data_IF_412046958561
#
_entry.id   IF_412046958561
#
_cell.length_a   1.000
_cell.length_b   1.000
_cell.length_c   1.000
_cell.angle_alpha   90.00
_cell.angle_beta   90.00
_cell.angle_gamma   90.00
#
_symmetry.space_group_name_H-M   'P 1'
#
loop_
_entity.id
_entity.type
_entity.pdbx_description
1 polymer ?
#
# COMPACT_ATOMS: atom_id res chain seq x y z
N UNK A 1 9.59 8.24 -24.13
CA UNK A 1 10.61 8.80 -23.40
C UNK A 1 11.87 7.80 -23.89
N UNK A 2 13.11 7.77 -23.15
CA UNK A 2 14.26 6.70 -23.82
C UNK A 2 14.11 5.44 -23.81
N UNK A 3 12.95 4.89 -22.77
CA UNK A 3 12.46 3.58 -22.21
C UNK A 3 11.31 2.96 -23.73
N UNK A 4 10.66 4.22 -24.19
CA UNK A 4 9.77 3.78 -25.55
C UNK A 4 10.70 3.70 -26.72
N UNK A 5 12.06 4.14 -26.67
CA UNK A 5 12.99 4.08 -27.97
C UNK A 5 13.77 2.66 -27.68
N UNK A 6 13.54 2.02 -27.01
CA UNK A 6 14.24 0.35 -26.60
C UNK A 6 13.20 -0.33 -26.54
N UNK A 7 11.82 0.28 -26.52
CA UNK A 7 11.16 -0.80 -26.65
C UNK A 7 10.13 -1.50 -25.36
N UNK A 8 10.38 -0.61 -24.12
CA UNK A 8 10.42 -0.86 -23.02
C UNK A 8 9.19 0.38 -22.61
N UNK A 9 8.48 -0.22 -21.88
CA UNK A 9 7.03 0.64 -21.10
C UNK A 9 7.76 1.53 -20.22
N UNK A 10 6.76 2.73 -20.53
CA UNK A 10 7.48 4.17 -19.67
C UNK A 10 7.38 3.38 -17.97
N UNK A 11 6.44 3.01 -17.53
CA UNK A 11 6.50 2.55 -16.50
C UNK A 11 7.67 2.00 -15.74
N UNK A 12 8.58 1.30 -16.45
CA UNK A 12 9.32 0.41 -15.98
C UNK A 12 10.79 1.89 -15.98
N UNK A 13 10.48 3.15 -16.63
CA UNK A 13 11.80 3.77 -16.63
C UNK A 13 11.44 4.59 -15.34
N UNK A 14 10.13 5.00 -15.28
CA UNK A 14 10.06 5.73 -14.15
C UNK A 14 10.29 4.86 -13.08
N UNK A 15 10.11 3.59 -12.81
CA UNK A 15 11.05 2.89 -11.62
C UNK A 15 12.56 2.92 -11.67
N UNK A 16 12.65 2.82 -12.69
CA UNK A 16 14.43 3.00 -12.87
C UNK A 16 14.74 4.04 -12.29
N UNK A 17 13.99 4.97 -12.32
CA UNK A 17 14.42 6.62 -12.49
C UNK A 17 14.25 7.24 -10.71
N UNK A 18 13.38 6.34 -10.30
CA UNK A 18 12.80 6.60 -8.84
C UNK A 18 13.77 5.97 -8.33
N UNK A 19 14.56 4.86 -8.13
CA UNK A 19 15.25 4.00 -7.61
C UNK A 19 17.29 4.80 -7.51
N UNK A 20 17.45 5.50 -8.62
CA UNK A 20 18.25 6.52 -8.53
C UNK A 20 18.37 7.83 -8.20
N UNK A 21 17.21 8.46 -8.10
CA UNK A 21 17.58 9.22 -7.47
C UNK A 21 16.82 9.00 -6.14
N UNK A 22 15.93 8.18 -5.31
CA UNK A 22 16.21 7.68 -4.09
C UNK A 22 17.85 7.68 -3.28
N UNK A 23 18.70 7.40 -3.97
CA UNK A 23 19.90 6.99 -3.23
C UNK A 23 20.19 8.95 -3.24
N UNK A 24 20.07 9.93 -4.31
CA UNK A 24 21.16 11.03 -4.50
C UNK A 24 19.96 12.02 -3.35
N UNK A 25 18.34 11.82 -3.52
CA UNK A 25 17.67 12.61 -2.88
C UNK A 25 17.56 12.32 -1.76
N UNK A 26 18.08 13.10 -0.63
CA UNK A 26 17.20 12.81 1.08
C UNK A 26 16.12 12.90 1.16
N UNK A 27 15.64 11.76 2.17
CA UNK A 27 13.83 11.61 2.42
C UNK A 27 13.38 13.09 3.00
N UNK A 28 14.07 14.03 3.89
CA UNK A 28 14.00 14.75 4.15
C UNK A 28 14.67 16.42 3.22
N UNK A 29 14.18 16.82 2.19
CA UNK A 29 14.68 17.78 1.63
C UNK A 29 13.76 18.67 0.54
N UNK A 30 13.39 19.73 0.72
CA UNK A 30 12.60 20.96 0.07
C UNK A 30 12.24 20.29 -1.20
N UNK A 31 13.18 19.83 -2.17
CA UNK A 31 12.97 19.17 -3.35
C UNK A 31 11.86 17.74 -3.02
N UNK A 32 12.12 16.74 -2.05
CA UNK A 32 11.74 15.78 -1.50
C UNK A 32 10.12 16.34 -1.48
N UNK A 33 9.74 17.29 -0.83
CA UNK A 33 8.48 17.89 -0.17
C UNK A 33 7.69 17.86 -1.97
N UNK A 34 8.24 19.11 -2.54
CA UNK A 34 7.74 19.25 -3.58
C UNK A 34 7.49 18.61 -4.81
N UNK A 35 8.13 17.31 -4.81
CA UNK A 35 7.89 16.19 -5.56
C UNK A 35 6.68 15.36 -4.60
N UNK A 36 6.54 15.45 -3.89
CA UNK A 36 5.51 14.56 -2.50
C UNK A 36 4.44 14.85 -3.36
N UNK A 37 4.26 17.13 -3.20
CA UNK A 37 3.18 17.55 -2.96
C UNK A 37 3.05 17.55 -4.88
N UNK A 38 3.73 17.98 -5.71
CA UNK A 38 3.10 17.66 -7.27
C UNK A 38 2.22 16.49 -7.34
N UNK A 39 3.01 15.28 -6.82
CA UNK A 39 2.66 13.59 -7.31
C UNK A 39 1.37 13.84 -6.83
N UNK A 40 1.09 13.92 -5.55
CA UNK A 40 -0.11 13.81 -4.45
C UNK A 40 -1.17 15.03 -5.04
N UNK A 41 -1.18 15.83 -5.15
CA UNK A 41 -1.52 16.71 -5.73
C UNK A 41 -2.23 17.09 -7.11
N UNK A 42 -1.46 16.42 -8.10
CA UNK A 42 -2.07 16.72 -9.52
C UNK A 42 -1.93 15.01 -9.88
N UNK A 43 -0.86 14.41 -10.29
CA UNK A 43 -0.25 13.24 -10.90
C UNK A 43 -1.45 12.04 -10.19
N UNK A 44 -1.52 11.71 -8.63
CA UNK A 44 -2.34 11.14 -8.42
C UNK A 44 -3.92 10.84 -8.50
N UNK A 45 -4.54 12.14 -8.64
CA UNK A 45 -5.44 12.22 -8.94
C UNK A 45 -6.23 12.19 -10.66
N UNK A 46 -5.13 12.52 -11.18
CA UNK A 46 -5.05 12.74 -12.84
C UNK A 46 -5.69 11.59 -13.16
N UNK A 47 -4.27 10.45 -12.74
CA UNK A 47 -4.51 9.27 -12.77
C UNK A 47 -5.49 8.61 -12.80
N UNK A 48 -5.74 8.82 -10.96
CA UNK A 48 -7.22 8.28 -10.51
C UNK A 48 -8.47 7.99 -11.45
N UNK A 49 -8.75 9.84 -11.86
CA UNK A 49 -9.72 9.78 -12.76
C UNK A 49 -9.50 9.19 -14.39
N UNK A 50 -8.82 9.49 -14.54
CA UNK A 50 -8.41 8.91 -16.10
C UNK A 50 -8.52 7.56 -16.07
N UNK A 51 -8.32 6.75 -15.30
CA UNK A 51 -8.59 5.20 -14.95
C UNK A 51 -9.63 5.01 -14.42
N UNK A 52 -10.25 5.44 -14.06
CA UNK A 52 -11.87 5.65 -13.38
C UNK A 52 -12.96 5.85 -14.63
N UNK A 53 -12.21 6.66 -15.65
CA UNK A 53 -13.23 6.58 -16.68
C UNK A 53 -13.02 5.24 -17.91
N UNK A 54 -12.10 4.43 -17.70
CA UNK A 54 -11.96 3.38 -18.01
C UNK A 54 -12.72 2.08 -17.65
N UNK A 55 -13.72 2.15 -16.70
CA UNK A 55 -14.18 1.32 -15.44
C UNK A 55 -15.10 1.24 -16.46
N UNK A 56 -16.06 0.18 -16.99
CA UNK A 56 -17.32 0.02 -17.47
C UNK A 56 -18.21 -0.78 -16.47
N UNK A 57 -19.01 -0.03 -15.41
CA UNK A 57 -19.36 -0.76 -14.36
C UNK A 57 -20.59 -1.43 -14.80
N UNK A 58 -21.44 -1.53 -15.91
CA UNK A 58 -21.88 -2.19 -16.82
C UNK A 58 -21.63 -3.76 -16.56
N UNK A 59 -20.70 -3.73 -16.93
CA UNK A 59 -20.14 -4.72 -17.73
C UNK A 59 -19.98 -6.10 -16.09
N UNK A 60 -19.75 -5.14 -14.88
CA UNK A 60 -20.00 -6.01 -13.41
C UNK A 60 -21.27 -6.67 -13.53
N UNK A 61 -22.39 -5.68 -13.63
CA UNK A 61 -23.47 -6.37 -14.01
C UNK A 61 -24.28 -7.32 -14.63
N UNK A 62 -23.63 -6.80 -16.12
CA UNK A 62 -24.27 -7.79 -16.96
C UNK A 62 -23.93 -9.34 -17.04
N UNK A 63 -24.34 -10.13 -18.01
CA UNK A 63 -24.26 -11.08 -18.53
C UNK A 63 -22.96 -12.11 -18.67
N UNK A 64 -21.36 -11.10 -18.73
CA UNK A 64 -20.29 -11.62 -18.98
C UNK A 64 -19.80 -12.45 -17.94
N UNK A 65 -18.60 -12.74 -18.40
CA UNK A 65 -17.47 -13.77 -17.16
C UNK A 65 -17.07 -13.09 -16.67
N UNK A 66 -16.78 -11.38 -16.31
CA UNK A 66 -16.48 -10.67 -15.51
C UNK A 66 -16.07 -10.70 -14.54
N UNK A 67 -17.40 -11.08 -13.48
CA UNK A 67 -17.66 -11.47 -12.35
C UNK A 67 -17.32 -12.54 -11.42
N UNK A 68 -17.18 -13.37 -12.45
CA UNK A 68 -16.58 -15.23 -12.58
C UNK A 68 -14.99 -14.77 -12.39
N UNK A 69 -14.43 -14.07 -13.31
CA UNK A 69 -12.66 -13.90 -13.58
C UNK A 69 -12.51 -13.08 -12.04
N UNK A 70 -13.28 -11.93 -11.40
CA UNK A 70 -13.41 -11.13 -10.27
C UNK A 70 -12.89 -12.21 -9.09
N UNK A 71 -14.20 -12.98 -8.78
CA UNK A 71 -14.21 -13.86 -7.67
C UNK A 71 -13.23 -14.83 -7.67
N UNK A 72 -12.68 -15.10 -9.13
CA UNK A 72 -11.15 -16.22 -9.34
C UNK A 72 -10.32 -15.27 -8.26
N UNK A 73 -9.92 -14.00 -9.61
CA UNK A 73 -9.08 -13.19 -8.83
C UNK A 73 -9.03 -12.98 -7.22
N UNK A 74 -9.85 -12.43 -6.95
CA UNK A 74 -10.21 -12.19 -5.53
C UNK A 74 -9.47 -13.49 -4.71
N UNK A 75 -10.21 -14.29 -4.99
CA UNK A 75 -10.27 -15.48 -3.93
C UNK A 75 -8.40 -15.95 -3.62
N UNK A 76 -8.10 -15.85 -5.34
CA UNK A 76 -6.66 -16.22 -5.11
C UNK A 76 -5.53 -15.20 -4.65
N UNK A 77 -5.80 -14.19 -4.91
CA UNK A 77 -5.02 -13.08 -3.92
C UNK A 77 -4.89 -13.26 -2.61
N UNK A 78 -6.74 -13.07 -1.63
CA UNK A 78 -6.54 -13.33 -0.66
C UNK A 78 -5.95 -14.42 0.48
N UNK A 79 -6.32 -15.78 -0.48
CA UNK A 79 -5.91 -16.82 0.02
C UNK A 79 -4.37 -16.88 -0.60
N UNK A 80 -3.56 -16.91 -1.41
CA UNK A 80 -2.43 -16.00 -1.50
C UNK A 80 -1.45 -15.62 -0.20
N UNK A 81 -1.58 -14.29 -0.17
CA UNK A 81 -1.78 -13.57 0.77
C UNK A 81 -1.47 -14.54 2.26
N UNK A 82 -2.61 -14.40 2.55
CA UNK A 82 -3.08 -15.45 3.78
C UNK A 82 -2.12 -16.12 4.29
N UNK A 83 -1.58 -17.11 3.32
CA UNK A 83 -1.21 -18.50 3.55
C UNK A 83 0.50 -17.68 3.37
N UNK A 84 0.82 -16.79 2.80
CA UNK A 84 2.48 -16.20 3.27
C UNK A 84 2.02 -15.43 4.23
N UNK A 85 1.25 -14.84 4.92
CA UNK A 85 1.42 -14.43 6.41
C UNK A 85 1.44 -15.49 7.49
N UNK A 86 0.53 -16.53 7.04
CA UNK A 86 0.83 -17.77 8.26
C UNK A 86 1.99 -18.52 8.15
N UNK A 87 2.88 -18.52 6.66
CA UNK A 87 3.98 -19.56 6.55
C UNK A 87 4.81 -18.44 7.53
N UNK A 88 4.85 -16.79 7.11
CA UNK A 88 5.68 -15.69 7.74
C UNK A 88 5.44 -15.72 9.45
N UNK A 89 4.61 -15.93 9.51
CA UNK A 89 4.19 -15.81 11.34
C UNK A 89 4.84 -17.64 12.13
N UNK A 90 4.77 -18.73 11.20
CA UNK A 90 5.22 -19.70 11.94
C UNK A 90 7.03 -19.47 11.48
N UNK A 91 7.81 -19.08 10.63
CA UNK A 91 9.12 -19.34 10.95
C UNK A 91 9.58 -18.10 11.28
N UNK A 92 9.18 -16.66 12.04
CA UNK A 92 9.83 -15.59 12.50
C UNK A 92 9.06 -16.08 14.33
N UNK A 93 7.76 -17.03 14.43
CA UNK A 93 6.75 -16.87 15.28
C UNK A 93 6.64 -15.94 15.86
N UNK A 94 5.98 -15.21 15.05
CA UNK A 94 4.84 -14.08 15.38
C UNK A 94 3.59 -14.14 16.21
N UNK A 95 3.41 -13.33 16.67
CA UNK A 95 1.72 -13.41 17.14
C UNK A 95 0.78 -13.41 16.55
N UNK A 96 -0.60 -14.05 16.67
CA UNK A 96 -1.41 -13.74 15.91
C UNK A 96 -2.17 -12.21 15.44
N UNK A 97 -1.56 -11.53 16.69
CA UNK A 97 -2.20 -10.46 15.79
C UNK A 97 -1.48 -9.41 15.19
N UNK A 98 -0.13 -9.84 15.06
CA UNK A 98 1.17 -9.17 14.11
C UNK A 98 0.56 -10.02 12.91
N UNK A 99 0.58 -11.06 12.66
CA UNK A 99 0.44 -11.61 11.51
C UNK A 99 -1.11 -11.17 10.91
N UNK A 100 -2.31 -11.13 11.66
CA UNK A 100 -3.11 -10.39 10.88
C UNK A 100 -2.99 -8.99 10.65
N UNK A 101 -2.31 -7.73 11.77
CA UNK A 101 -1.77 -6.66 10.98
C UNK A 101 -0.90 -6.86 9.46
N UNK A 102 0.19 -7.43 9.11
CA UNK A 102 0.28 -7.78 8.54
C UNK A 102 0.19 -8.16 7.44
N UNK A 103 -1.27 -8.94 7.35
CA UNK A 103 -2.25 -9.50 6.61
C UNK A 103 -2.87 -8.43 5.99
N UNK A 104 -3.17 -7.19 6.91
CA UNK A 104 -4.17 -5.94 6.43
C UNK A 104 -3.17 -5.32 5.46
N UNK A 105 -2.47 -5.14 6.08
CA UNK A 105 -1.47 -3.95 5.49
C UNK A 105 -1.59 -4.35 4.12
N UNK A 106 -0.22 -5.58 3.98
CA UNK A 106 -0.44 -6.14 2.52
C UNK A 106 -1.45 -6.60 1.35
N UNK A 107 -2.77 -6.34 2.06
CA UNK A 107 -3.97 -7.09 0.96
C UNK A 107 -3.92 -6.18 0.28
N UNK A 108 -4.10 -5.01 0.58
CA UNK A 108 -4.60 -3.96 0.19
C UNK A 108 -4.08 -3.65 -1.43
N UNK A 109 -4.84 -4.39 -2.67
CA UNK A 109 -4.49 -3.91 -4.17
C UNK A 109 -4.72 -2.24 -4.36
N UNK A 110 -3.75 -1.39 -5.60
CA UNK A 110 -4.79 0.00 -5.35
C UNK A 110 -3.98 0.27 -6.96
N UNK A 111 -3.85 1.40 -6.94
CA UNK A 111 -3.04 2.27 -8.36
C UNK A 111 -1.94 1.10 -8.69
N UNK A 112 -0.87 0.73 -8.14
CA UNK A 112 0.17 -0.21 -8.56
C UNK A 112 -0.40 -1.06 -9.56
N UNK A 113 -0.96 -2.04 -8.97
CA UNK A 113 -2.26 -3.36 -9.83
C UNK A 113 -2.72 -3.08 -11.03
N UNK A 114 -3.34 -1.79 -10.60
CA UNK A 114 -4.59 -0.78 -12.13
C UNK A 114 -3.04 -0.86 -13.33
N UNK A 115 -2.07 -0.24 -12.86
CA UNK A 115 -1.16 0.46 -14.09
C UNK A 115 -0.64 -0.90 -14.12
N UNK A 116 -0.20 -1.89 -13.81
CA UNK A 116 0.15 -2.60 -14.09
C UNK A 116 -1.35 -4.25 -15.45
N UNK A 117 -2.25 -4.26 -14.84
CA UNK A 117 -3.19 -4.69 -15.62
C UNK A 117 -3.48 -3.77 -17.01
N UNK A 118 -3.67 -2.22 -16.75
CA UNK A 118 -3.47 -1.36 -18.21
C UNK A 118 -2.68 -1.50 -18.78
N UNK A 119 -1.15 -1.58 -18.58
CA UNK A 119 0.22 -2.07 -19.69
C UNK A 119 -0.24 -3.34 -20.01
N UNK A 120 -0.76 -4.20 -19.78
CA UNK A 120 -1.25 -5.60 -20.09
C UNK A 120 -2.48 -5.55 -21.11
N UNK A 121 -3.43 -4.55 -20.74
CA UNK A 121 -4.12 -4.48 -21.45
C UNK A 121 -4.33 -3.52 -23.17
N UNK A 122 -3.13 -2.61 -23.03
CA UNK A 122 -2.83 -1.85 -24.24
C UNK A 122 -1.25 -2.98 -25.34
N UNK A 123 -1.39 -3.86 -23.97
CA UNK A 123 -0.08 -4.73 -25.39
C UNK A 123 -1.22 -5.89 -26.34
N UNK A 124 -0.90 -5.86 -27.82
CA UNK A 124 -1.85 -6.13 -28.68
C UNK A 124 -0.77 -7.46 -29.17
N UNK A 125 -0.80 -8.86 -28.87
CA UNK A 125 -0.32 -9.84 -29.51
C UNK A 125 -0.16 -10.06 -30.90
N UNK A 126 0.85 -10.66 -31.71
CA UNK A 126 0.63 -10.85 -33.47
C UNK A 126 -0.56 -11.05 -33.80
N UNK A 127 -0.85 -12.11 -32.90
CA UNK A 127 -2.51 -12.54 -33.55
C UNK A 127 -3.38 -11.42 -33.52
N UNK A 128 -3.59 -10.20 -33.06
CA UNK A 128 -4.14 -9.01 -33.50
C UNK A 128 -5.08 -9.00 -32.17
N UNK A 129 -4.86 -9.90 -31.11
CA UNK A 129 -5.77 -9.88 -29.82
C UNK A 129 -4.99 -9.25 -29.09
N UNK A 130 -5.81 -8.40 -28.23
CA UNK A 130 -5.21 -8.26 -26.40
C UNK A 130 -4.73 -8.96 -25.62
N UNK A 131 -3.53 -8.90 -25.07
CA UNK A 131 -2.86 -9.70 -23.75
C UNK A 131 -3.69 -10.06 -22.78
N UNK A 132 -4.73 -9.06 -22.42
CA UNK A 132 -5.96 -8.88 -21.45
C UNK A 132 -6.64 -8.31 -21.83
N UNK A 133 -8.22 -9.18 -21.73
CA UNK A 133 -9.33 -8.72 -21.80
C UNK A 133 -9.83 -7.71 -20.76
N UNK A 134 -11.22 -7.56 -21.60
CA UNK A 134 -11.83 -6.38 -20.66
C UNK A 134 -12.59 -6.79 -19.57
N UNK A 135 -12.93 -8.45 -19.52
CA UNK A 135 -13.45 -8.84 -18.51
C UNK A 135 -12.35 -8.83 -16.88
N UNK A 136 -10.99 -9.34 -17.35
CA UNK A 136 -10.20 -9.03 -16.56
C UNK A 136 -9.93 -7.11 -15.93
N UNK A 137 -10.10 -6.30 -16.97
CA UNK A 137 -9.86 -5.12 -16.25
C UNK A 137 -10.61 -4.70 -15.74
N UNK A 138 -12.05 -5.18 -15.85
CA UNK A 138 -13.39 -4.75 -14.54
C UNK A 138 -13.42 -5.96 -13.58
N UNK A 139 -13.08 -6.87 -13.79
CA UNK A 139 -12.67 -8.07 -12.93
C UNK A 139 -11.30 -7.16 -11.79
N UNK A 140 -10.46 -6.49 -12.19
CA UNK A 140 -9.74 -5.94 -11.04
C UNK A 140 -9.89 -4.94 -10.70
N UNK A 141 -10.88 -3.96 -11.08
CA UNK A 141 -11.41 -3.00 -10.42
C UNK A 141 -12.06 -3.82 -8.72
N UNK A 142 -12.94 -4.97 -9.35
CA UNK A 142 -14.01 -5.72 -8.35
C UNK A 142 -12.58 -5.62 -7.15
N UNK A 143 -11.51 -6.59 -7.25
CA UNK A 143 -10.74 -6.74 -6.55
C UNK A 143 -9.79 -5.77 -5.88
N UNK A 144 -9.38 -5.33 -6.36
CA UNK A 144 -9.41 -3.92 -5.92
C UNK A 144 -10.08 -3.24 -4.81
N UNK A 145 -11.47 -3.31 -5.13
CA UNK A 145 -12.46 -2.49 -4.18
C UNK A 145 -12.86 -3.65 -2.90
N UNK A 146 -12.32 -4.72 -3.13
CA UNK A 146 -12.91 -5.65 -2.11
C UNK A 146 -11.34 -6.03 -1.68
N UNK A 147 -10.56 -5.66 -1.92
CA UNK A 147 -9.21 -6.11 -0.84
C UNK A 147 -8.90 -4.86 -0.32
N UNK A 148 -9.18 -3.47 -0.36
CA UNK A 148 -9.62 -2.26 -0.26
C UNK A 148 -10.42 -2.72 1.45
N UNK A 149 -11.55 -2.78 1.25
CA UNK A 149 -11.97 -2.73 2.33
C UNK A 149 -12.24 -4.25 3.27
N UNK A 150 -11.60 -5.13 3.08
CA UNK A 150 -11.01 -6.27 3.85
C UNK A 150 -9.86 -5.86 4.43
N UNK A 151 -9.03 -5.49 3.65
CA UNK A 151 -7.68 -4.84 3.92
C UNK A 151 -7.90 -3.59 5.44
N UNK A 152 -8.67 -2.61 5.20
CA UNK A 152 -9.13 -1.60 6.07
C UNK A 152 -10.06 -2.41 7.40
N UNK A 153 -10.82 -3.10 7.46
CA UNK A 153 -11.46 -3.62 8.05
C UNK A 153 -10.51 -5.03 9.40
N UNK A 154 -9.43 -5.34 8.69
CA UNK A 154 -8.27 -5.79 8.67
C UNK A 154 -7.30 -5.95 10.17
N UNK A 155 -7.00 -4.40 9.55
CA UNK A 155 -6.02 -3.64 10.10
C UNK A 155 -6.44 -2.82 11.14
N UNK A 156 -7.63 -2.17 11.01
CA UNK A 156 -8.06 -1.80 11.75
C UNK A 156 -8.83 -2.54 13.19
N UNK A 157 -9.11 -3.59 13.35
CA UNK A 157 -9.22 -4.93 14.06
C UNK A 157 -7.99 -4.50 14.94
N UNK A 158 -6.92 -5.52 14.31
CA UNK A 158 -5.91 -6.02 14.85
C UNK A 158 -4.94 -4.23 15.21
N UNK A 159 -4.67 -3.67 14.87
CA UNK A 159 -4.54 -2.41 15.41
C UNK A 159 -4.89 -1.71 16.77
N UNK A 160 -6.53 -1.70 16.50
CA UNK A 160 -7.02 -1.76 18.42
C UNK A 160 -6.70 -2.55 19.13
N UNK A 161 -6.70 -4.07 18.76
CA UNK A 161 -6.21 -4.79 19.79
C UNK A 161 -4.54 -4.70 19.99
N UNK A 162 -4.09 -4.42 19.57
CA UNK A 162 -2.57 -4.08 19.75
C UNK A 162 -2.41 -2.62 20.57
N UNK A 163 -3.33 -2.25 20.06
CA UNK A 163 -3.32 -0.68 21.34
C UNK A 163 -3.64 -0.85 22.46
N UNK A 164 -4.32 -1.93 22.39
CA UNK A 164 -5.10 -1.86 23.87
C UNK A 164 -4.86 -3.11 24.73
N UNK A 165 -3.69 -4.01 24.15
CA UNK A 165 -2.66 -4.65 25.00
C UNK A 165 -1.57 -3.60 25.52
N UNK A 166 -1.20 -3.33 24.54
CA UNK A 166 -0.11 -2.03 24.89
C UNK A 166 -0.39 -1.23 26.49
N UNK A 167 -1.59 -0.92 26.09
CA UNK A 167 -2.28 -0.27 27.22
C UNK A 167 -2.68 -0.57 28.70
N UNK A 168 -2.73 -2.30 28.45
CA UNK A 168 -3.07 -2.61 30.12
C UNK A 168 -1.27 -2.72 30.60
N UNK A 169 -1.66 -2.20 31.93
CA UNK A 169 -0.55 -2.05 32.68
C UNK A 169 0.37 -3.35 33.15
N UNK A 170 1.72 -3.69 32.75
CA UNK A 170 1.86 -5.15 32.40
C UNK A 170 2.32 -5.26 34.50
N UNK A 171 1.61 -5.81 35.02
CA UNK A 171 1.43 -6.29 36.72
C UNK A 171 2.69 -6.88 36.69
N UNK A 172 3.77 -5.77 37.26
CA UNK A 172 5.03 -6.32 38.00
C UNK A 172 5.82 -7.00 37.68
N UNK A 173 7.22 -6.26 37.03
CA UNK A 173 8.47 -6.03 37.61
C UNK A 173 9.59 -6.18 36.77
N UNK A 174 9.69 -4.59 36.55
CA UNK A 174 10.74 -3.96 36.23
C UNK A 174 10.58 -2.64 36.86
N UNK A 175 11.37 -2.41 37.83
CA UNK A 175 11.57 -1.03 38.13
C UNK A 175 11.58 0.27 36.54
N UNK A 176 10.59 0.30 35.93
CA UNK A 176 10.35 1.56 35.23
C UNK A 176 10.96 2.64 35.76
N UNK A 177 12.02 2.92 35.60
CA UNK A 177 12.38 4.62 35.47
C UNK A 177 11.32 5.51 34.93
N UNK A 178 10.80 6.04 35.63
CA UNK A 178 10.03 7.20 35.31
C UNK A 178 10.86 8.00 34.03
N UNK A 179 10.56 7.99 32.32
CA UNK A 179 11.14 8.76 31.35
C UNK A 179 10.39 10.12 31.24
N UNK A 180 10.84 10.72 31.85
CA UNK A 180 10.43 12.41 31.77
C UNK A 180 10.72 13.20 30.07
N UNK A 181 10.00 12.81 29.26
CA UNK A 181 10.35 13.56 27.82
C UNK A 181 10.23 15.09 28.11
N UNK A 182 11.53 16.09 28.18
CA UNK A 182 11.14 17.49 27.93
C UNK A 182 11.27 18.04 26.72
N UNK A 183 10.80 18.75 25.83
CA UNK A 183 11.10 19.39 24.44
C UNK A 183 11.96 20.60 24.94
N UNK A 184 12.74 20.71 24.81
CA UNK A 184 13.82 22.00 24.91
C UNK A 184 14.01 22.67 23.70
N UNK A 185 13.18 23.95 23.42
CA UNK A 185 13.15 24.74 22.35
C UNK A 185 14.66 26.04 22.83
N UNK A 186 15.32 25.92 23.90
CA UNK A 186 16.06 27.16 23.96
C UNK A 186 16.87 26.04 25.15
N UNK A 187 18.38 25.93 24.56
CA UNK A 187 19.49 25.50 25.84
C UNK A 187 19.66 26.45 27.04
N UNK A 188 18.88 27.68 27.47
CA UNK A 188 19.46 28.25 28.35
C UNK A 188 18.48 27.75 29.37
N UNK A 189 17.15 27.71 28.99
CA UNK A 189 16.14 26.82 30.25
C UNK A 189 16.16 25.52 30.33
N UNK A 190 17.40 24.40 30.08
CA UNK A 190 16.92 23.30 30.77
C UNK A 190 17.32 23.23 32.29
N UNK A 191 17.91 23.78 32.88
CA UNK A 191 18.32 23.63 34.47
C UNK A 191 16.99 23.85 35.22
N UNK A 192 16.02 24.97 34.79
CA UNK A 192 15.19 25.20 34.97
C UNK A 192 13.50 24.52 35.01
N UNK A 193 13.89 23.88 33.71
CA UNK A 193 13.39 22.56 33.45
C UNK A 193 13.34 21.37 33.93
N UNK A 194 14.48 20.90 34.33
CA UNK A 194 14.92 19.80 34.80
C UNK A 194 14.48 20.30 36.51
N UNK A 195 14.72 21.04 36.92
CA UNK A 195 14.33 21.19 38.49
C UNK A 195 12.85 21.60 38.79
N UNK A 196 12.20 21.37 37.76
CA UNK A 196 10.11 21.24 37.53
C UNK A 196 10.23 20.17 37.49
N UNK A 197 11.11 19.29 37.11
CA UNK A 197 10.77 17.95 36.79
C UNK A 197 10.82 16.52 37.84
N UNK A 198 11.66 16.83 38.49
CA UNK A 198 12.12 16.62 40.22
C UNK A 198 11.09 17.14 41.02
#
# INVERSE_FOLDING_TARGET
>A
GLMELVGMEGILGAFLAGLVLNRLIPHVSPLMDHLEFVGNALFIPYFLIGVGMLINLRVLFGEGDALKVAAVMITMALTGKWIACWLTQKIYKMSVLERNLMYGLSNAQAAATLAAVLVGYNIILPTGERLLNDDVLNGTVLLILVTCVVSSLITERAARKMAMDDSQPENESSKETEKILISIANPDTIEDMVNLSL
#
